data_IF_666719408588
#
_entry.id   IF_666719408588
#
_cell.length_a   1.000
_cell.length_b   1.000
_cell.length_c   1.000
_cell.angle_alpha   90.00
_cell.angle_beta   90.00
_cell.angle_gamma   90.00
#
_symmetry.space_group_name_H-M   'P 1'
#
loop_
_entity.id
_entity.type
_entity.pdbx_description
1 polymer ?
#
# COMPACT_ATOMS: atom_id res chain seq x y z
N UNK A 1 -6.42 14.19 -8.20
CA UNK A 1 -4.87 14.01 -9.01
C UNK A 1 -5.48 13.25 -10.26
N UNK A 2 -4.26 12.96 -10.91
CA UNK A 2 -4.08 12.71 -12.25
C UNK A 2 -4.68 11.03 -12.39
N UNK A 3 -5.15 10.60 -13.28
CA UNK A 3 -5.42 9.01 -13.66
C UNK A 3 -3.80 8.22 -13.50
N UNK A 4 -2.86 9.11 -13.87
CA UNK A 4 -1.31 8.35 -13.83
C UNK A 4 -0.76 8.14 -12.05
N UNK A 5 -1.02 9.45 -11.73
CA UNK A 5 -0.85 9.32 -10.66
C UNK A 5 -1.28 7.97 -9.43
N UNK A 6 -2.64 8.01 -10.05
CA UNK A 6 -3.23 7.02 -9.26
C UNK A 6 -2.57 5.53 -9.49
N UNK A 7 -2.41 5.17 -10.97
CA UNK A 7 -1.91 4.46 -11.59
C UNK A 7 -0.41 3.51 -10.98
N UNK A 8 0.35 4.99 -10.82
CA UNK A 8 1.42 4.76 -10.34
C UNK A 8 1.53 4.59 -8.71
N UNK A 9 0.48 4.45 -8.24
CA UNK A 9 0.47 4.30 -6.67
C UNK A 9 -0.25 2.92 -6.50
N UNK A 10 -1.23 1.99 -7.37
CA UNK A 10 -1.76 0.96 -7.86
C UNK A 10 -0.16 0.04 -7.60
N UNK A 11 0.70 0.25 -8.66
CA UNK A 11 1.92 -0.43 -8.76
C UNK A 11 2.77 -0.65 -8.60
N UNK A 12 3.09 0.56 -7.46
CA UNK A 12 3.57 0.79 -6.22
C UNK A 12 3.50 -0.41 -5.20
N UNK A 13 1.45 -0.82 -5.10
CA UNK A 13 0.80 -1.17 -3.95
C UNK A 13 1.56 -2.82 -4.51
N UNK A 14 1.47 -2.96 -5.44
CA UNK A 14 1.90 -4.50 -6.28
C UNK A 14 3.31 -4.70 -6.12
N UNK A 15 4.27 -4.06 -5.62
CA UNK A 15 5.45 -4.34 -5.39
C UNK A 15 6.61 -4.00 -6.75
N UNK A 16 6.14 -3.65 -7.56
CA UNK A 16 6.62 -2.75 -9.01
C UNK A 16 7.53 -1.65 -8.18
N UNK A 17 8.56 -1.94 -7.61
CA UNK A 17 9.64 -0.90 -7.27
C UNK A 17 10.24 0.21 -8.56
N UNK A 18 10.47 -0.51 -9.23
CA UNK A 18 10.91 0.27 -10.57
C UNK A 18 10.22 1.10 -11.17
N UNK A 19 10.82 2.36 -10.90
CA UNK A 19 10.20 3.75 -11.27
C UNK A 19 9.87 4.00 -13.13
N UNK A 20 10.71 3.15 -13.92
CA UNK A 20 10.95 3.53 -15.07
C UNK A 20 9.71 2.03 -15.75
N UNK A 21 9.66 1.18 -14.85
CA UNK A 21 8.78 -0.03 -15.47
C UNK A 21 7.30 0.22 -15.07
N UNK A 22 7.42 1.44 -14.01
CA UNK A 22 6.31 1.85 -13.86
C UNK A 22 5.25 3.07 -14.50
N UNK A 23 6.31 3.76 -14.85
CA UNK A 23 6.10 4.91 -15.98
C UNK A 23 5.70 4.16 -17.43
N UNK A 24 6.79 3.06 -17.70
CA UNK A 24 6.14 2.33 -19.16
C UNK A 24 4.16 1.95 -18.84
N UNK A 25 3.91 1.41 -17.81
CA UNK A 25 2.85 0.59 -17.42
C UNK A 25 2.06 1.62 -17.42
N UNK A 26 2.19 2.57 -16.87
CA UNK A 26 1.10 4.16 -16.43
C UNK A 26 0.84 4.64 -17.83
N UNK A 27 1.55 4.49 -18.68
CA UNK A 27 1.21 5.20 -19.93
C UNK A 27 0.85 4.01 -21.05
N UNK A 28 0.66 3.16 -21.46
CA UNK A 28 0.18 1.97 -21.60
C UNK A 28 -1.06 1.65 -21.36
N UNK A 29 -1.33 1.81 -19.82
CA UNK A 29 -2.90 1.98 -19.36
C UNK A 29 -4.01 2.90 -19.96
N UNK A 30 -3.43 4.19 -19.64
CA UNK A 30 -3.67 5.41 -19.87
C UNK A 30 -4.22 5.70 -21.13
N UNK A 31 -3.29 4.90 -22.64
CA UNK A 31 -3.69 4.85 -23.76
C UNK A 31 -4.83 3.98 -24.30
N UNK A 32 -4.76 3.05 -23.24
CA UNK A 32 -6.02 2.12 -23.52
C UNK A 32 -7.48 2.64 -23.07
N UNK A 33 -7.20 3.28 -22.11
CA UNK A 33 -8.09 3.88 -21.13
C UNK A 33 -8.88 4.66 -21.95
N UNK A 34 -8.01 5.65 -22.87
CA UNK A 34 -7.95 6.98 -23.70
C UNK A 34 -8.65 6.41 -24.96
N UNK A 35 -8.23 5.18 -25.56
CA UNK A 35 -8.81 4.41 -26.53
C UNK A 35 -10.18 3.71 -26.96
N UNK A 36 -10.50 3.23 -25.53
CA UNK A 36 -12.01 2.68 -24.96
C UNK A 36 -12.87 3.74 -24.64
N UNK A 37 -12.34 4.64 -24.02
CA UNK A 37 -13.28 6.16 -23.38
C UNK A 37 -13.06 7.40 -23.92
N UNK A 38 -13.09 7.82 -25.56
CA UNK A 38 -13.17 8.85 -25.99
C UNK A 38 -13.74 10.17 -25.33
N UNK A 39 -14.90 10.45 -24.93
CA UNK A 39 -15.68 11.01 -24.51
C UNK A 39 -16.39 11.72 -22.81
N UNK A 40 -15.03 10.49 -22.31
CA UNK A 40 -15.15 10.88 -20.89
C UNK A 40 -14.25 10.34 -19.80
N UNK A 41 -13.61 10.53 -18.75
CA UNK A 41 -12.97 10.24 -17.92
C UNK A 41 -13.63 8.83 -17.21
N UNK A 42 -13.29 7.44 -17.00
CA UNK A 42 -13.86 6.90 -16.67
C UNK A 42 -14.18 6.57 -15.02
N UNK A 43 -15.11 6.30 -14.52
CA UNK A 43 -15.47 6.32 -12.93
C UNK A 43 -14.10 5.28 -11.95
N UNK A 44 -13.66 5.74 -11.59
CA UNK A 44 -12.66 4.81 -10.42
C UNK A 44 -13.34 3.26 -10.42
N UNK A 45 -13.94 3.24 -10.10
CA UNK A 45 -14.78 1.98 -9.41
C UNK A 45 -15.18 1.00 -11.12
N UNK A 46 -14.62 2.04 -11.67
CA UNK A 46 -14.93 1.00 -13.26
C UNK A 46 -13.42 0.47 -13.83
N UNK A 47 -12.46 1.57 -13.37
CA UNK A 47 -11.16 0.98 -13.92
C UNK A 47 -10.39 0.66 -12.93
N UNK A 48 -10.49 0.19 -11.30
CA UNK A 48 -10.07 -0.44 -10.31
C UNK A 48 -10.18 -1.92 -10.55
N UNK A 49 -10.70 -2.77 -10.59
CA UNK A 49 -11.09 -4.37 -10.93
C UNK A 49 -10.18 -4.43 -12.36
N UNK A 50 -10.35 -3.71 -13.63
CA UNK A 50 -9.70 -3.83 -14.54
C UNK A 50 -8.24 -3.19 -14.61
N UNK A 51 -7.52 -2.58 -13.98
CA UNK A 51 -6.28 -2.37 -13.54
C UNK A 51 -5.77 -3.35 -12.05
N UNK A 52 -6.62 -3.68 -11.76
CA UNK A 52 -6.12 -5.30 -10.37
C UNK A 52 -5.68 -6.38 -11.63
N UNK A 53 -6.79 -6.56 -12.33
CA UNK A 53 -6.25 -7.68 -13.54
C UNK A 53 -5.00 -7.77 -14.31
N UNK A 54 -5.51 -6.59 -14.85
CA UNK A 54 -3.73 -6.16 -15.99
C UNK A 54 -2.56 -5.61 -14.85
N UNK A 55 -2.72 -5.73 -13.89
CA UNK A 55 -1.16 -5.71 -13.04
C UNK A 55 -1.48 -7.26 -12.50
N UNK A 56 -2.08 -8.21 -12.31
CA UNK A 56 -2.13 -9.54 -11.89
C UNK A 56 -1.53 -10.01 -13.04
N UNK A 57 -2.39 -10.04 -14.31
CA UNK A 57 -1.55 -10.69 -15.72
C UNK A 57 0.03 -10.21 -16.19
N UNK A 58 0.62 -9.38 -15.33
CA UNK A 58 1.70 -8.64 -15.78
C UNK A 58 2.61 -9.27 -14.47
N UNK A 59 2.49 -8.96 -13.19
CA UNK A 59 3.48 -9.63 -12.27
C UNK A 59 3.24 -11.27 -12.70
N UNK A 60 2.39 -12.10 -13.56
CA UNK A 60 2.40 -13.64 -13.40
C UNK A 60 3.33 -13.52 -14.95
N UNK A 61 3.10 -13.14 -15.67
CA UNK A 61 4.07 -12.90 -17.26
C UNK A 61 5.65 -12.50 -16.36
N UNK A 62 6.10 -11.39 -15.62
CA UNK A 62 7.22 -11.42 -15.24
C UNK A 62 8.00 -11.92 -14.14
N UNK A 63 6.97 -12.80 -13.28
CA UNK A 63 7.23 -14.19 -12.58
C UNK A 63 7.65 -15.32 -13.53
N UNK A 64 6.96 -15.45 -14.41
CA UNK A 64 7.53 -16.59 -15.34
C UNK A 64 8.43 -16.17 -16.38
N UNK A 65 8.92 -14.63 -16.60
CA UNK A 65 10.04 -14.59 -17.49
C UNK A 65 11.29 -14.77 -16.54
N UNK A 66 10.79 -14.12 -15.50
CA UNK A 66 12.19 -14.37 -13.95
C UNK A 66 12.51 -16.02 -14.00
N UNK A 67 11.51 -16.88 -13.97
CA UNK A 67 11.61 -17.96 -13.96
C UNK A 67 11.86 -18.74 -14.84
N UNK A 68 11.94 -18.55 -16.69
CA UNK A 68 12.57 -18.86 -17.48
C UNK A 68 13.82 -18.13 -17.72
N UNK A 69 14.26 -17.43 -17.02
CA UNK A 69 15.69 -16.42 -16.79
C UNK A 69 16.40 -17.29 -15.95
N UNK A 70 15.71 -17.57 -14.75
CA UNK A 70 16.83 -18.16 -13.86
C UNK A 70 16.98 -19.80 -14.26
N UNK A 71 16.11 -20.96 -15.22
CA UNK A 71 15.87 -21.93 -15.83
C UNK A 71 16.89 -22.26 -16.91
N UNK A 72 17.89 -20.74 -17.16
CA UNK A 72 19.36 -21.35 -18.55
C UNK A 72 18.45 -20.79 -19.53
N UNK A 73 17.54 -20.69 -20.11
CA UNK A 73 16.20 -20.76 -21.40
C UNK A 73 16.68 -18.99 -21.90
N UNK A 74 17.87 -18.66 -22.64
CA UNK A 74 17.85 -18.10 -23.26
C UNK A 74 17.13 -18.37 -24.57
N UNK A 75 15.76 -18.12 -24.87
CA UNK A 75 15.56 -17.95 -26.26
C UNK A 75 15.15 -16.61 -27.01
N UNK A 76 16.24 -16.65 -27.65
CA UNK A 76 16.62 -14.83 -28.77
C UNK A 76 15.52 -15.42 -29.41
N UNK A 77 14.24 -14.58 -29.97
CA UNK A 77 13.61 -14.88 -31.31
C UNK A 77 12.71 -15.98 -31.94
N UNK A 78 11.82 -15.60 -32.37
CA UNK A 78 11.11 -16.25 -33.14
C UNK A 78 11.60 -16.83 -34.57
N UNK A 79 10.57 -17.82 -35.17
CA UNK A 79 10.28 -18.78 -34.73
C UNK A 79 11.22 -20.05 -35.94
N UNK A 80 11.47 -21.70 -35.11
CA UNK A 80 12.52 -22.71 -36.02
C UNK A 80 11.14 -23.26 -37.22
N UNK A 81 11.64 -23.12 -37.73
CA UNK A 81 11.29 -24.48 -39.11
C UNK A 81 11.53 -25.85 -38.67
N UNK A 82 11.41 -27.08 -39.05
CA UNK A 82 11.44 -28.36 -38.30
C UNK A 82 12.78 -28.84 -38.81
N UNK A 83 13.63 -29.65 -38.43
CA UNK A 83 14.38 -30.54 -39.03
C UNK A 83 14.80 -31.49 -37.42
N UNK A 84 14.76 -33.12 -37.30
CA UNK A 84 14.56 -34.12 -37.01
C UNK A 84 15.54 -34.43 -36.04
N UNK A 85 15.44 -35.04 -34.98
CA UNK A 85 15.69 -36.56 -34.71
C UNK A 85 17.08 -37.08 -34.30
N UNK A 86 17.79 -37.38 -33.26
CA UNK A 86 17.55 -38.51 -32.82
C UNK A 86 18.94 -38.73 -31.34
N UNK A 87 18.02 -39.55 -30.41
CA UNK A 87 18.53 -40.23 -29.78
C UNK A 87 19.58 -40.30 -28.83
N UNK A 88 19.41 -40.79 -27.09
CA UNK A 88 19.48 -41.91 -26.55
C UNK A 88 20.72 -42.13 -26.39
N UNK A 89 20.86 -42.16 -24.80
CA UNK A 89 21.29 -42.89 -23.85
C UNK A 89 21.07 -42.88 -22.63
N UNK A 90 20.96 -43.58 -21.39
CA UNK A 90 20.99 -43.96 -20.15
C UNK A 90 22.24 -44.02 -19.80
N UNK A 91 22.57 -43.89 -18.22
CA UNK A 91 22.96 -45.02 -17.31
C UNK A 91 23.42 -43.94 -16.15
N UNK A 92 23.23 -44.84 -14.93
CA UNK A 92 23.81 -45.18 -13.93
C UNK A 92 24.46 -46.04 -13.40
N UNK A 93 25.97 -46.57 -12.84
CA UNK A 93 25.10 -46.70 -11.65
C UNK A 93 26.35 -46.53 -10.24
N UNK A 94 26.15 -46.08 -8.88
CA UNK A 94 26.38 -47.26 -7.84
C UNK A 94 27.78 -47.30 -7.09
N UNK A 95 28.01 -46.83 -6.12
CA UNK A 95 28.22 -47.44 -4.93
C UNK A 95 29.52 -47.54 -4.57
N UNK A 96 29.81 -47.44 -2.77
CA UNK A 96 30.70 -47.07 -1.93
C UNK A 96 32.16 -46.29 -2.21
N UNK A 97 32.99 -46.42 -0.95
CA UNK A 97 33.25 -47.25 0.47
C UNK A 97 34.22 -46.09 0.97
N UNK A 98 34.08 -46.75 2.77
CA UNK A 98 34.99 -45.92 3.92
C UNK A 98 36.37 -45.81 3.72
N UNK A 99 36.75 -44.65 5.34
CA UNK A 99 37.91 -44.28 5.88
C UNK A 99 39.08 -43.61 5.55
N UNK A 100 38.91 -43.02 6.06
CA UNK A 100 40.04 -42.58 7.49
C UNK A 100 39.86 -41.64 8.31
N UNK A 101 39.80 -41.22 9.51
CA UNK A 101 40.50 -40.32 10.69
C UNK A 101 41.54 -39.17 10.14
N UNK A 102 40.94 -37.88 9.88
CA UNK A 102 41.97 -36.87 10.18
C UNK A 102 41.39 -36.08 11.46
N UNK A 103 41.99 -36.05 12.84
CA UNK A 103 41.65 -35.41 13.79
C UNK A 103 42.18 -33.70 13.30
N UNK A 104 41.82 -33.12 12.62
CA UNK A 104 41.69 -31.44 12.98
C UNK A 104 40.64 -30.87 13.83
N UNK A 105 41.47 -30.37 14.87
CA UNK A 105 40.85 -29.25 16.09
C UNK A 105 40.70 -27.74 14.67
N UNK A 106 39.61 -27.49 14.51
CA UNK A 106 39.55 -26.32 13.91
C UNK A 106 38.65 -26.13 15.07
N UNK A 107 39.07 -24.76 15.90
CA UNK A 107 38.09 -24.13 16.95
C UNK A 107 37.40 -23.31 15.50
N UNK A 108 36.32 -24.30 15.18
CA UNK A 108 35.03 -23.18 14.58
C UNK A 108 34.36 -22.00 15.27
N UNK A 109 34.44 -20.58 15.03
CA UNK A 109 33.93 -19.74 15.52
C UNK A 109 32.27 -19.93 15.39
N UNK A 110 31.43 -20.93 15.93
CA UNK A 110 30.34 -21.18 15.80
C UNK A 110 29.60 -19.92 15.42
N UNK A 111 29.01 -19.94 14.32
CA UNK A 111 27.87 -18.88 14.16
C UNK A 111 26.69 -19.21 14.90
N UNK A 112 26.87 -18.37 16.42
CA UNK A 112 25.64 -18.99 17.34
C UNK A 112 24.68 -18.06 16.57
N UNK A 113 24.03 -18.60 16.20
CA UNK A 113 22.72 -17.88 15.76
C UNK A 113 21.84 -17.98 17.01
N UNK A 114 21.76 -16.58 17.60
CA UNK A 114 20.98 -16.31 18.97
C UNK A 114 19.82 -16.90 18.70
N UNK A 115 19.41 -17.59 18.89
CA UNK A 115 17.53 -18.07 18.15
C UNK A 115 16.83 -16.95 19.54
N UNK A 116 16.51 -15.95 18.83
CA UNK A 116 15.45 -14.70 19.38
C UNK A 116 14.26 -15.78 19.84
N UNK A 117 13.92 -15.16 21.14
CA UNK A 117 12.75 -15.78 21.64
C UNK A 117 11.45 -15.46 21.25
N UNK A 118 10.08 -16.16 21.45
CA UNK A 118 9.05 -15.76 20.80
C UNK A 118 8.43 -14.75 20.86
N UNK A 119 8.94 -14.05 22.50
CA UNK A 119 8.20 -12.56 22.95
C UNK A 119 8.97 -11.59 21.71
N UNK A 120 10.15 -11.74 21.67
CA UNK A 120 10.88 -10.91 20.92
C UNK A 120 10.79 -10.47 19.35
N UNK A 121 10.31 -11.84 19.11
CA UNK A 121 9.84 -12.28 17.50
C UNK A 121 8.51 -11.55 17.24
N UNK A 122 7.75 -11.70 18.63
CA UNK A 122 6.27 -11.17 18.41
C UNK A 122 6.61 -9.38 19.01
N UNK A 123 7.52 -9.40 19.26
CA UNK A 123 7.82 -7.28 19.63
C UNK A 123 8.05 -7.20 18.22
N UNK A 124 9.00 -7.46 17.66
CA UNK A 124 9.57 -7.25 15.76
C UNK A 124 8.72 -6.79 15.21
N UNK A 125 7.58 -7.88 15.12
CA UNK A 125 6.88 -8.15 14.14
C UNK A 125 5.72 -7.19 14.23
N UNK A 126 5.21 -6.70 15.49
CA UNK A 126 4.34 -5.08 16.16
C UNK A 126 4.94 -4.09 16.16
N UNK A 127 6.62 -3.86 15.87
CA UNK A 127 7.03 -2.64 15.89
C UNK A 127 6.40 -2.09 15.08
N UNK A 128 6.32 -1.91 13.63
CA UNK A 128 5.89 -1.19 12.25
C UNK A 128 4.63 -0.27 12.80
N UNK A 129 3.70 -1.05 13.54
CA UNK A 129 2.03 -0.95 13.51
C UNK A 129 2.38 -0.04 14.57
N UNK A 130 2.90 -0.54 15.63
CA UNK A 130 3.33 0.73 16.90
C UNK A 130 4.16 1.80 16.26
N UNK A 131 4.52 1.68 15.46
CA UNK A 131 5.44 3.64 14.76
C UNK A 131 4.50 3.90 13.99
N UNK A 132 3.80 3.57 13.37
CA UNK A 132 2.34 4.10 12.40
C UNK A 132 1.37 4.90 13.83
N UNK A 133 0.94 3.88 14.53
CA UNK A 133 0.66 4.48 15.70
C UNK A 133 0.99 5.39 16.23
N UNK A 134 1.56 5.67 17.27
CA UNK A 134 2.76 6.41 18.20
C UNK A 134 3.02 8.11 17.32
N UNK A 135 3.12 7.84 15.69
CA UNK A 135 3.84 8.95 14.96
C UNK A 135 2.69 9.58 13.79
N UNK A 136 2.25 8.29 12.87
CA UNK A 136 1.68 9.47 12.00
C UNK A 136 0.16 8.97 12.33
N UNK A 137 -0.42 8.36 13.04
CA UNK A 137 -1.80 8.72 13.44
C UNK A 137 -1.73 9.70 14.12
N UNK A 138 -1.24 10.15 15.18
CA UNK A 138 -0.63 11.27 15.85
C UNK A 138 -0.97 12.72 15.33
N UNK A 139 0.41 12.62 14.17
CA UNK A 139 0.73 13.51 13.31
C UNK A 139 -0.69 14.45 12.81
N UNK A 140 -1.39 12.81 12.23
CA UNK A 140 -2.10 13.31 11.41
C UNK A 140 -3.54 13.86 12.01
N UNK A 141 -3.80 14.00 13.63
CA UNK A 141 -4.79 13.94 14.09
C UNK A 141 -6.19 12.77 14.24
N UNK A 142 -5.68 11.75 13.25
CA UNK A 142 -6.44 10.84 13.66
C UNK A 142 -6.72 10.34 15.21
N UNK A 143 -5.64 10.10 15.77
CA UNK A 143 -5.28 9.66 17.48
C UNK A 143 -4.86 10.86 18.22
N UNK A 144 -5.61 10.68 19.41
CA UNK A 144 -4.46 11.40 20.23
C UNK A 144 -3.34 10.12 21.07
N UNK A 145 -2.35 11.10 21.86
CA UNK A 145 -1.31 10.10 22.40
C UNK A 145 -1.97 9.53 22.91
N UNK A 146 -2.60 9.53 23.90
CA UNK A 146 -3.02 8.73 25.03
C UNK A 146 -4.17 7.38 24.17
N UNK A 147 -4.67 8.07 23.24
CA UNK A 147 -5.15 6.84 22.85
C UNK A 147 -4.82 5.95 21.72
N UNK A 148 -3.26 6.20 20.71
CA UNK A 148 -2.07 5.72 20.43
C UNK A 148 -1.36 4.83 21.76
N UNK A 149 -1.63 5.35 22.70
CA UNK A 149 -0.56 4.49 23.72
C UNK A 149 -1.68 3.15 24.11
N UNK A 150 -2.41 3.65 24.19
CA UNK A 150 -3.81 2.65 24.45
C UNK A 150 -3.74 1.32 23.48
N UNK A 151 -3.95 1.80 21.98
CA UNK A 151 -3.63 0.96 21.24
C UNK A 151 -2.27 0.06 21.43
N UNK A 152 -1.12 0.51 21.25
CA UNK A 152 -0.66 -0.20 21.28
C UNK A 152 -0.27 -1.09 22.48
N UNK A 153 -0.62 -0.78 23.64
CA UNK A 153 -0.66 -1.39 25.06
C UNK A 153 -1.90 -2.99 24.33
N UNK A 154 -3.04 -2.80 23.64
CA UNK A 154 -4.10 -3.78 23.24
C UNK A 154 -3.34 -4.54 22.43
N UNK A 155 -2.39 -4.94 21.83
CA UNK A 155 -1.56 -5.22 20.79
C UNK A 155 -0.73 -6.57 21.73
N UNK A 156 -0.34 -6.64 22.82
CA UNK A 156 0.28 -6.97 23.57
C UNK A 156 -0.54 -8.75 24.02
N UNK A 157 0.17 -10.13 24.01
CA UNK A 157 -0.62 -11.21 23.83
C UNK A 157 -1.11 -11.32 22.65
N UNK A 158 -1.25 -10.75 21.52
CA UNK A 158 -1.94 -10.98 20.54
C UNK A 158 -0.84 -11.31 19.45
N UNK A 159 -0.93 -12.05 18.48
CA UNK A 159 -0.36 -12.26 17.06
C UNK A 159 -0.21 -10.88 16.05
N UNK A 160 0.48 -10.61 15.77
CA UNK A 160 0.56 -8.79 15.07
C UNK A 160 -0.10 -8.98 13.72
N UNK A 161 -1.06 -9.99 13.07
CA UNK A 161 -1.76 -9.88 12.28
C UNK A 161 -3.22 -9.62 13.29
N UNK A 162 -3.59 -10.51 14.30
CA UNK A 162 -4.46 -10.43 14.64
C UNK A 162 -4.93 -8.89 15.25
N UNK A 163 -3.92 -8.26 16.03
CA UNK A 163 -3.81 -6.47 16.68
C UNK A 163 -4.15 -6.52 15.40
N UNK A 164 -3.56 -6.37 14.20
CA UNK A 164 -3.32 -4.88 13.09
C UNK A 164 -4.82 -5.08 12.56
N UNK A 165 -5.62 -5.87 12.46
CA UNK A 165 -7.04 -6.23 11.88
C UNK A 165 -8.16 -5.17 13.01
N UNK A 166 -8.23 -5.74 14.68
CA UNK A 166 -8.63 -4.77 15.74
C UNK A 166 -8.11 -3.31 15.83
N UNK A 167 -6.87 -2.89 15.46
CA UNK A 167 -6.37 -1.67 15.17
C UNK A 167 -7.13 -1.26 13.91
N UNK A 168 -7.09 -1.76 12.81
CA UNK A 168 -7.79 -1.10 11.76
C UNK A 168 -9.26 -1.17 11.93
N UNK A 169 -9.79 -1.87 12.47
CA UNK A 169 -11.09 -1.65 12.99
C UNK A 169 -11.31 -0.04 13.73
N UNK A 170 -10.52 -0.22 14.72
CA UNK A 170 -10.70 1.14 15.74
C UNK A 170 -10.68 2.00 15.04
N UNK A 171 -9.72 2.66 13.73
CA UNK A 171 -9.22 3.39 13.52
C UNK A 171 -10.48 3.76 12.32
N UNK A 172 -10.72 2.54 11.57
CA UNK A 172 -12.09 2.82 10.44
C UNK A 172 -13.24 3.65 11.35
N UNK A 173 -13.49 3.17 12.57
CA UNK A 173 -14.38 4.25 13.12
C UNK A 173 -14.14 5.54 13.49
N UNK A 174 -13.34 5.40 14.27
CA UNK A 174 -12.90 7.46 14.46
C UNK A 174 -12.23 7.84 13.08
N UNK A 175 -12.24 7.25 12.09
CA UNK A 175 -11.68 8.24 10.45
C UNK A 175 -13.46 8.54 9.93
N UNK A 176 -14.07 7.63 9.87
CA UNK A 176 -15.86 7.55 9.87
C UNK A 176 -16.13 8.57 10.79
N UNK A 177 -15.92 8.64 12.11
CA UNK A 177 -16.67 9.93 13.17
C UNK A 177 -15.89 11.33 12.40
N UNK A 178 -14.87 11.38 12.08
CA UNK A 178 -14.18 12.64 11.79
C UNK A 178 -14.89 13.23 10.47
N UNK A 179 -14.66 11.97 9.46
CA UNK A 179 -15.48 11.96 8.52
C UNK A 179 -17.04 13.13 8.44
N UNK A 180 -18.06 12.31 9.00
CA UNK A 180 -19.11 12.79 9.29
C UNK A 180 -19.57 13.85 9.92
N UNK A 181 -18.13 14.55 11.20
CA UNK A 181 -17.92 15.79 11.75
C UNK A 181 -17.18 16.92 10.54
N UNK A 182 -16.94 16.17 9.84
CA UNK A 182 -16.56 17.50 8.59
C UNK A 182 -17.63 17.68 7.91
N UNK A 183 -18.79 16.77 7.64
CA UNK A 183 -19.80 16.80 6.60
C UNK A 183 -20.81 17.36 7.52
N UNK A 184 -21.19 17.56 8.81
CA UNK A 184 -21.73 18.72 9.34
C UNK A 184 -21.54 20.04 9.37
N UNK A 185 -20.22 20.02 9.77
CA UNK A 185 -19.64 21.31 9.85
C UNK A 185 -19.85 22.24 8.78
N UNK A 186 -18.98 21.57 7.36
CA UNK A 186 -18.90 21.65 6.47
C UNK A 186 -19.98 22.05 5.16
N UNK A 187 -21.07 22.91 5.28
CA UNK A 187 -21.98 23.11 4.28
C UNK A 187 -21.68 23.78 2.75
N UNK A 188 -21.90 22.55 2.06
CA UNK A 188 -21.49 22.12 1.03
C UNK A 188 -19.98 22.10 0.53
N UNK A 189 -19.36 21.38 1.46
CA UNK A 189 -17.85 20.57 1.53
C UNK A 189 -17.96 19.51 0.60
N UNK A 190 -16.36 19.04 0.73
CA UNK A 190 -16.09 17.88 -0.65
C UNK A 190 -17.27 17.06 -1.12
N UNK A 191 -17.86 16.27 0.32
CA UNK A 191 -18.41 15.36 0.13
C UNK A 191 -19.65 15.23 0.46
N UNK A 192 -20.22 17.10 -0.26
CA UNK A 192 -21.90 17.79 -0.25
C UNK A 192 -22.72 16.08 -0.83
N UNK A 193 -22.06 15.89 -1.36
CA UNK A 193 -23.24 15.15 -2.63
C UNK A 193 -23.31 13.47 -1.79
N UNK A 194 -24.40 13.16 -1.68
CA UNK A 194 -25.08 11.79 -1.13
C UNK A 194 -24.06 10.79 -1.79
N UNK A 195 -23.44 10.85 -3.25
CA UNK A 195 -22.53 9.91 -3.32
C UNK A 195 -21.51 9.87 -3.22
N UNK A 196 -20.76 10.96 -3.27
CA UNK A 196 -19.63 10.93 -2.72
C UNK A 196 -19.61 10.95 -0.80
N UNK A 197 -20.51 11.03 -0.43
CA UNK A 197 -20.47 10.74 0.83
C UNK A 197 -20.11 9.08 1.41
N UNK A 198 -21.00 8.30 0.22
CA UNK A 198 -21.13 6.81 0.25
C UNK A 198 -20.08 6.63 -0.54
N UNK A 199 -19.03 6.81 -1.40
CA UNK A 199 -18.11 6.66 -1.87
C UNK A 199 -17.05 6.79 -0.25
N UNK A 200 -17.07 7.76 0.10
CA UNK A 200 -15.63 8.08 1.03
C UNK A 200 -16.00 6.83 2.17
N UNK A 201 -17.63 6.19 2.92
CA UNK A 201 -17.76 5.61 3.80
C UNK A 201 -16.86 4.21 3.12
N UNK A 202 -17.33 3.60 1.60
CA UNK A 202 -17.16 2.26 1.22
C UNK A 202 -15.43 2.55 1.26
N UNK A 203 -14.88 3.52 1.10
CA UNK A 203 -13.80 3.84 1.16
C UNK A 203 -12.74 3.26 2.43
N UNK A 204 -13.07 3.85 3.07
CA UNK A 204 -13.28 3.91 4.74
C UNK A 204 -13.07 2.11 5.06
N UNK A 205 -14.04 1.50 5.24
CA UNK A 205 -15.09 0.06 5.29
C UNK A 205 -14.35 -0.51 4.55
N UNK A 206 -13.44 -0.24 3.25
CA UNK A 206 -12.13 -1.49 2.51
C UNK A 206 -11.49 -0.82 2.87
N UNK A 207 -10.49 -0.36 3.81
CA UNK A 207 -9.14 -0.17 4.58
C UNK A 207 -9.51 -1.72 5.49
N UNK A 208 -8.01 -2.11 4.75
CA UNK A 208 -8.05 -3.49 5.82
C UNK A 208 -6.18 -3.36 6.25
N UNK A 209 -5.96 -2.07 6.39
CA UNK A 209 -4.31 -2.12 7.10
C UNK A 209 -4.38 -1.05 7.58
N UNK A 210 -3.44 -0.26 8.83
CA UNK A 210 -3.37 0.73 9.47
C UNK A 210 -2.57 1.78 8.34
N UNK A 211 -1.86 1.61 7.75
CA UNK A 211 -1.30 2.39 6.29
C UNK A 211 -2.41 2.75 5.46
N UNK A 212 -3.34 1.52 5.22
CA UNK A 212 -4.21 1.96 4.26
C UNK A 212 -5.32 3.05 5.11
N UNK A 213 -5.39 3.16 6.02
CA UNK A 213 -6.62 3.59 7.05
C UNK A 213 -5.79 5.69 6.85
N UNK A 214 -4.49 5.48 7.34
CA UNK A 214 -3.60 6.45 7.15
C UNK A 214 -3.38 7.49 6.40
N UNK A 215 -3.50 6.59 4.90
CA UNK A 215 -3.58 7.49 3.24
C UNK A 215 -4.80 7.70 3.33
N UNK A 216 -6.21 7.17 3.46
CA UNK A 216 -7.21 7.71 3.80
C UNK A 216 -7.24 8.85 4.12
N UNK A 217 -7.12 8.97 6.10
CA UNK A 217 -7.20 10.38 6.35
C UNK A 217 -5.95 11.11 5.84
N UNK A 218 -5.12 11.13 5.11
CA UNK A 218 -4.28 11.91 4.99
C UNK A 218 -4.59 12.63 2.95
N UNK A 219 -5.41 11.50 2.85
CA UNK A 219 -6.43 12.34 1.45
C UNK A 219 -7.64 13.11 1.96
N UNK A 220 -8.27 12.83 3.55
CA UNK A 220 -9.07 13.44 3.99
C UNK A 220 -8.33 14.99 4.07
N UNK A 221 -7.92 14.99 4.80
CA UNK A 221 -7.38 16.41 5.17
C UNK A 221 -6.88 16.72 4.14
N UNK A 222 -6.12 16.37 2.84
CA UNK A 222 -5.97 17.36 1.85
C UNK A 222 -7.24 17.83 1.17
N UNK A 223 -8.34 17.11 0.82
CA UNK A 223 -9.64 17.89 -0.13
C UNK A 223 -10.29 18.43 0.52
N UNK A 224 -10.52 18.14 2.12
CA UNK A 224 -11.08 19.35 2.79
C UNK A 224 -9.97 20.77 3.10
N UNK A 225 -8.77 20.59 3.29
CA UNK A 225 -7.89 21.74 2.96
C UNK A 225 -8.33 22.28 1.48
N UNK A 226 -8.38 21.65 0.26
CA UNK A 226 -8.10 21.99 -0.77
C UNK A 226 -9.39 22.66 -1.60
N UNK A 227 -10.74 22.03 -0.73
CA UNK A 227 -12.06 22.73 -0.42
C UNK A 227 -11.94 23.94 0.55
N UNK A 228 -11.20 24.06 1.64
CA UNK A 228 -11.28 25.66 2.12
C UNK A 228 -10.06 26.25 1.25
N UNK A 229 -9.09 26.26 0.94
CA UNK A 229 -8.27 27.49 -0.28
C UNK A 229 -9.03 27.78 -1.12
N UNK A 230 -10.26 26.73 -2.07
CA UNK A 230 -11.27 27.28 -2.89
C UNK A 230 -12.63 28.46 -2.50
N UNK A 231 -12.94 27.94 -1.40
CA UNK A 231 -14.07 28.50 -1.19
C UNK A 231 -14.04 29.17 0.19
N UNK A 232 -12.89 29.16 1.25
CA UNK A 232 -12.64 29.65 2.88
C UNK A 232 -11.60 31.09 2.07
N UNK A 233 -11.35 31.24 0.76
CA UNK A 233 -11.37 32.51 0.57
C UNK A 233 -12.74 33.40 0.43
N UNK A 234 -13.79 33.04 0.49
CA UNK A 234 -14.94 34.01 0.16
C UNK A 234 -15.96 34.08 0.58
N UNK A 235 -15.92 33.33 2.31
CA UNK A 235 -17.65 33.40 2.70
C UNK A 235 -17.46 33.18 4.46
N UNK A 236 -18.30 33.73 5.01
CA UNK A 236 -18.03 34.38 6.62
C UNK A 236 -17.02 34.29 7.71
N UNK A 237 -16.24 34.68 7.05
CA UNK A 237 -15.34 35.50 8.04
C UNK A 237 -14.86 37.20 7.24
N UNK A 238 -15.02 37.21 6.35
CA UNK A 238 -14.98 38.65 5.49
C UNK A 238 -15.41 39.84 5.87
N UNK A 239 -16.17 39.79 6.43
CA UNK A 239 -17.05 41.27 6.75
C UNK A 239 -17.85 41.24 8.26
N UNK A 240 -17.11 41.22 9.42
CA UNK A 240 -17.44 41.76 10.41
C UNK A 240 -16.66 42.21 11.36
N UNK A 241 -15.36 42.33 10.83
CA UNK A 241 -14.65 43.06 11.79
C UNK A 241 -13.76 44.01 11.10
N UNK A 242 -14.16 45.05 10.10
CA UNK A 242 -14.13 46.24 10.02
C UNK A 242 -14.69 46.94 10.90
N UNK A 243 -14.33 47.32 12.44
CA UNK A 243 -14.90 48.14 13.15
C UNK A 243 -14.04 48.18 14.69
N UNK A 244 -13.17 48.89 14.62
CA UNK A 244 -12.68 49.59 16.34
C UNK A 244 -11.07 49.81 16.07
N UNK A 245 -10.94 50.24 15.27
CA UNK A 245 -9.46 51.70 15.84
C UNK A 245 -9.96 52.66 16.20
N UNK A 246 -9.92 53.20 17.37
CA UNK A 246 -10.51 54.62 17.87
C UNK A 246 -10.53 54.67 19.05
N UNK A 247 -10.03 54.37 20.48
CA UNK A 247 -9.63 55.75 21.13
C UNK A 247 -10.20 55.60 22.89
N UNK A 248 -9.75 55.22 23.68
CA UNK A 248 -9.06 56.64 24.54
C UNK A 248 -8.77 55.65 25.60
N UNK A 249 -7.09 56.00 25.87
CA UNK A 249 -6.69 57.01 27.19
C UNK A 249 -7.01 55.85 28.21
#
# INVERSE_FOLDING_TARGET
MNLCGRIMLGVRRHGLSDPQRAGILARAIVAVVDHHYPDGRPSLLVLEPLLTEQLAMLEAALMERRMRKALGHETVSAPPLPVKEEQESQSTPAVSEERTLRKRTLKGKGYTVVAKSMDEKLREGRQPVQELLQKDCVDLGLLDRKQAERMVRSMLGKRPEDAEQEIVEQLRQILQEQVKGIIRQLKGGPWAKPQAQEEIRQDIAHARSVKSVLLLARQVIKERRAWEEKHGKGGLFGGLLGGRRRGLR
#
